data_IF_380812134298
#
_entry.id   IF_380812134298
#
_cell.length_a   1.000
_cell.length_b   1.000
_cell.length_c   1.000
_cell.angle_alpha   90.00
_cell.angle_beta   90.00
_cell.angle_gamma   90.00
#
_symmetry.space_group_name_H-M   'P 1'
#
loop_
_entity.id
_entity.type
_entity.pdbx_description
1 polymer ?
#
# COMPACT_ATOMS: atom_id res chain seq x y z
N UNK A 1 6.38 -6.82 -5.90
CA UNK A 1 4.78 -7.20 -4.91
C UNK A 1 4.86 -6.01 -3.99
N UNK A 2 5.70 -6.38 -2.96
CA UNK A 2 6.09 -5.95 -1.54
C UNK A 2 6.73 -4.05 -1.55
N UNK A 3 7.47 -3.74 -2.93
CA UNK A 3 7.72 -2.43 -3.14
C UNK A 3 6.83 -1.97 -3.57
N UNK A 4 5.49 -2.19 -4.10
CA UNK A 4 4.15 -1.51 -4.35
C UNK A 4 3.61 -1.20 -3.76
N UNK A 5 3.33 -2.29 -2.51
CA UNK A 5 2.89 -1.74 -1.45
C UNK A 5 2.88 -1.18 -0.36
N UNK A 6 4.22 -0.90 -0.24
CA UNK A 6 5.03 0.15 1.14
C UNK A 6 5.37 1.36 0.16
N UNK A 7 4.74 2.09 -0.02
CA UNK A 7 4.66 3.52 -0.61
C UNK A 7 4.38 4.56 -0.10
N UNK A 8 5.02 5.66 -0.32
CA UNK A 8 4.73 6.63 0.39
C UNK A 8 3.68 7.20 1.26
N UNK A 9 2.77 6.68 0.84
CA UNK A 9 0.93 7.02 1.53
C UNK A 9 0.80 6.20 2.44
N UNK A 10 1.68 4.92 2.12
CA UNK A 10 1.62 4.01 3.75
C UNK A 10 2.36 4.78 4.63
N UNK A 11 3.97 4.73 4.03
CA UNK A 11 4.14 5.74 5.26
C UNK A 11 3.97 6.72 6.17
N UNK A 12 2.99 7.81 5.40
CA UNK A 12 2.78 8.89 5.91
C UNK A 12 1.35 8.44 6.85
N UNK A 13 0.22 7.86 6.23
CA UNK A 13 -0.80 7.84 7.08
C UNK A 13 -0.72 6.80 8.15
N UNK A 14 0.35 5.74 7.88
CA UNK A 14 0.83 4.77 9.26
C UNK A 14 1.56 5.83 10.25
N UNK A 15 2.14 6.93 10.09
CA UNK A 15 2.36 8.05 11.15
C UNK A 15 1.58 8.50 11.83
N UNK A 16 0.63 9.42 10.94
CA UNK A 16 -0.31 10.05 11.70
C UNK A 16 -1.51 9.56 12.17
N UNK A 17 -1.64 8.22 11.75
CA UNK A 17 -2.57 7.40 12.36
C UNK A 17 -2.22 7.14 13.76
N UNK A 18 -0.89 6.58 14.00
CA UNK A 18 0.11 5.76 15.18
C UNK A 18 -0.19 7.37 15.98
N UNK A 19 0.09 8.43 15.49
CA UNK A 19 0.28 9.51 16.51
C UNK A 19 -0.99 9.72 17.04
N UNK A 20 -2.16 9.67 16.29
CA UNK A 20 -3.47 10.13 16.46
C UNK A 20 -4.04 8.82 17.47
N UNK A 21 -3.72 7.25 17.39
CA UNK A 21 -4.23 6.45 17.87
C UNK A 21 -3.21 5.87 18.70
N UNK A 22 -2.12 5.74 18.42
CA UNK A 22 -1.04 4.90 19.31
C UNK A 22 -0.90 3.78 19.35
N UNK A 23 -0.94 2.65 20.50
CA UNK A 23 -1.34 1.53 20.42
C UNK A 23 -2.35 0.85 20.40
N UNK A 24 -3.18 1.38 19.81
CA UNK A 24 -4.82 1.15 19.83
C UNK A 24 -4.79 1.03 17.62
N UNK A 25 -3.67 2.14 17.20
CA UNK A 25 -4.16 1.65 15.76
C UNK A 25 -3.87 0.10 15.48
N UNK A 26 -2.92 -0.57 16.13
CA UNK A 26 -2.41 -2.04 15.67
C UNK A 26 -3.28 -3.10 15.71
N UNK A 27 -4.38 -2.95 16.70
CA UNK A 27 -5.51 -3.91 16.14
C UNK A 27 -5.87 -3.28 15.06
N UNK A 28 -6.09 -2.39 14.38
CA UNK A 28 -6.42 -1.64 13.27
C UNK A 28 -5.53 -2.54 12.21
N UNK A 29 -4.59 -2.16 12.30
CA UNK A 29 -3.57 -3.09 11.32
C UNK A 29 -3.72 -4.57 11.55
N UNK A 30 -3.79 -5.05 12.52
CA UNK A 30 -4.16 -6.52 12.71
C UNK A 30 -5.32 -6.92 11.66
N UNK A 31 -6.62 -6.53 12.17
CA UNK A 31 -7.72 -6.56 11.88
C UNK A 31 -8.09 -6.22 9.95
N UNK A 32 -7.33 -4.95 9.60
CA UNK A 32 -7.47 -5.05 8.16
C UNK A 32 -6.18 -6.39 7.77
N UNK A 33 -5.36 -7.02 7.83
CA UNK A 33 -4.46 -8.02 7.45
C UNK A 33 -5.13 -9.09 7.47
N UNK A 34 -6.00 -9.47 8.56
CA UNK A 34 -7.04 -10.63 8.82
C UNK A 34 -7.64 -10.88 7.42
N UNK A 35 -8.53 -9.45 7.32
CA UNK A 35 -9.60 -9.26 6.02
C UNK A 35 -9.11 -9.56 5.09
N UNK A 36 -7.56 -8.75 4.60
CA UNK A 36 -7.00 -8.74 3.59
C UNK A 36 -7.15 -10.21 3.39
N UNK A 37 -6.11 -10.71 4.07
CA UNK A 37 -5.81 -12.48 3.14
C UNK A 37 -7.42 -13.50 3.29
N UNK A 38 -8.20 -13.30 4.18
CA UNK A 38 -9.33 -13.62 3.54
C UNK A 38 -10.35 -13.52 2.30
N UNK A 39 -10.17 -12.23 2.10
CA UNK A 39 -10.55 -11.56 0.65
C UNK A 39 -9.49 -12.35 -0.40
N UNK A 40 -8.66 -11.76 -0.10
CA UNK A 40 -7.56 -12.00 -1.35
C UNK A 40 -7.28 -13.61 -1.67
N UNK A 41 -7.33 -14.86 -0.76
CA UNK A 41 -7.02 -15.83 -0.96
C UNK A 41 -8.61 -16.75 -1.61
N UNK A 42 -10.03 -15.59 -1.06
CA UNK A 42 -11.29 -16.46 -2.21
C UNK A 42 -11.01 -15.69 -3.29
N UNK A 43 -10.82 -14.62 -3.62
CA UNK A 43 -10.76 -14.13 -5.34
C UNK A 43 -9.77 -14.20 -5.61
N UNK A 44 -8.37 -14.44 -5.43
CA UNK A 44 -7.63 -15.80 -6.01
C UNK A 44 -7.78 -16.87 -6.43
N UNK A 45 -9.24 -17.86 -5.74
CA UNK A 45 -9.15 -18.73 -5.90
C UNK A 45 -10.56 -18.81 -7.01
N UNK A 46 -10.74 -17.89 -7.19
CA UNK A 46 -12.01 -17.95 -8.06
C UNK A 46 -11.35 -17.60 -9.26
N UNK A 47 -10.85 -16.67 -9.36
CA UNK A 47 -10.07 -16.66 -10.44
C UNK A 47 -8.63 -17.41 -11.32
N UNK A 48 -8.32 -17.86 -10.14
CA UNK A 48 -7.45 -19.24 -10.52
C UNK A 48 -8.26 -20.59 -11.54
N UNK A 49 -9.27 -20.40 -10.51
CA UNK A 49 -10.46 -21.92 -10.83
C UNK A 49 -11.31 -21.67 -12.32
N UNK A 50 -11.72 -20.29 -12.57
CA UNK A 50 -12.52 -20.22 -13.80
C UNK A 50 -11.32 -19.77 -14.80
N UNK A 51 -9.85 -19.56 -14.60
CA UNK A 51 -9.42 -18.81 -15.77
C UNK A 51 -9.28 -17.73 -16.18
N UNK A 52 -10.48 -16.82 -15.80
CA UNK A 52 -11.12 -15.93 -16.11
C UNK A 52 -10.63 -14.65 -15.80
N UNK A 53 -10.90 -13.53 -17.03
CA UNK A 53 -10.02 -12.41 -16.23
C UNK A 53 -11.65 -11.76 -15.19
N UNK A 54 -11.04 -11.03 -13.85
CA UNK A 54 -12.21 -10.36 -13.03
C UNK A 54 -13.32 -9.56 -13.99
N UNK A 55 -12.95 -9.06 -14.89
CA UNK A 55 -13.64 -8.62 -15.37
C UNK A 55 -14.67 -9.28 -16.50
N UNK A 56 -14.02 -10.26 -16.87
CA UNK A 56 -15.61 -10.80 -17.56
C UNK A 56 -15.73 -11.97 -16.78
N UNK A 57 -15.42 -12.52 -15.69
CA UNK A 57 -16.32 -13.11 -14.73
C UNK A 57 -17.29 -12.20 -14.05
N UNK A 58 -17.03 -10.98 -13.81
CA UNK A 58 -18.26 -10.09 -13.18
C UNK A 58 -18.86 -10.29 -14.16
N UNK A 59 -19.31 -10.16 -15.55
CA UNK A 59 -19.97 -9.66 -16.79
C UNK A 59 -20.54 -11.56 -16.70
N UNK A 60 -20.43 -12.32 -16.47
CA UNK A 60 -20.72 -13.54 -16.24
C UNK A 60 -21.77 -13.66 -15.32
N UNK A 61 -21.52 -13.13 -14.09
CA UNK A 61 -22.78 -12.69 -13.00
C UNK A 61 -23.57 -11.79 -12.51
N UNK A 62 -23.26 -10.80 -13.46
CA UNK A 62 -23.86 -9.27 -13.83
C UNK A 62 -23.97 -8.90 -15.30
N UNK A 63 -24.69 -8.63 -15.97
CA UNK A 63 -23.89 -7.96 -17.04
C UNK A 63 -24.09 -6.34 -17.40
N UNK A 64 -22.99 -5.98 -17.12
CA UNK A 64 -22.38 -4.73 -17.34
C UNK A 64 -21.46 -4.82 -15.52
N UNK A 65 -21.32 -5.41 -14.78
CA UNK A 65 -20.45 -5.28 -13.44
C UNK A 65 -18.91 -5.31 -13.77
N UNK A 66 -18.54 -6.15 -15.39
CA UNK A 66 -17.27 -6.02 -15.62
C UNK A 66 -16.68 -4.35 -15.63
N UNK A 67 -17.71 -3.90 -16.43
CA UNK A 67 -17.48 -2.56 -17.02
C UNK A 67 -17.39 -1.46 -15.68
N UNK A 68 -18.15 -1.94 -14.70
CA UNK A 68 -17.88 -1.26 -13.55
C UNK A 68 -16.70 -1.32 -12.99
N UNK A 69 -16.82 -2.28 -12.59
CA UNK A 69 -15.42 -2.92 -11.49
C UNK A 69 -14.02 -2.17 -12.56
N UNK A 70 -13.93 -2.19 -14.31
CA UNK A 70 -12.94 -1.34 -14.66
C UNK A 70 -12.47 0.07 -14.47
N UNK A 71 -13.95 0.57 -13.98
CA UNK A 71 -13.90 2.18 -14.09
C UNK A 71 -13.60 2.25 -12.43
N UNK A 72 -13.85 1.24 -11.64
CA UNK A 72 -13.52 1.61 -10.25
C UNK A 72 -11.61 1.32 -10.10
N UNK A 73 -10.89 0.16 -10.97
CA UNK A 73 -10.42 -0.37 -11.25
C UNK A 73 -9.37 1.35 -11.46
N UNK A 74 -9.29 1.72 -12.66
CA UNK A 74 -9.13 2.85 -13.14
C UNK A 74 -8.75 4.29 -12.22
N UNK A 75 -10.15 4.44 -11.36
CA UNK A 75 -9.99 5.62 -10.76
C UNK A 75 -8.80 5.21 -9.90
N UNK A 76 -9.40 3.97 -9.03
CA UNK A 76 -8.15 3.82 -8.05
C UNK A 76 -6.73 3.81 -8.44
N UNK A 77 -6.54 2.97 -9.58
CA UNK A 77 -5.29 3.31 -10.37
C UNK A 77 -4.71 4.57 -10.52
N UNK A 78 -5.18 5.76 -10.63
CA UNK A 78 -4.71 7.02 -11.04
C UNK A 78 -4.85 7.59 -9.57
N UNK A 79 -5.78 7.78 -8.72
CA UNK A 79 -5.15 8.21 -7.22
C UNK A 79 -4.23 7.52 -6.59
N UNK A 80 -3.75 6.34 -6.98
CA UNK A 80 -2.74 5.37 -6.48
C UNK A 80 -1.53 6.24 -7.34
N UNK A 81 -1.39 6.42 -8.40
CA UNK A 81 -0.78 7.66 -8.88
C UNK A 81 -0.45 8.19 -8.77
N UNK A 82 -1.13 9.41 -8.56
CA UNK A 82 -1.05 10.98 -7.85
C UNK A 82 -0.66 10.99 -6.45
N UNK A 83 -0.42 9.39 -5.87
CA UNK A 83 -0.27 9.30 -4.53
C UNK A 83 1.41 9.28 -4.37
N UNK A 84 1.65 8.08 -5.27
CA UNK A 84 2.81 7.82 -5.81
C UNK A 84 3.99 9.14 -6.34
N UNK A 85 3.46 9.78 -7.06
CA UNK A 85 4.45 11.08 -7.48
C UNK A 85 3.82 12.10 -6.55
N UNK A 86 3.53 12.61 -5.90
CA UNK A 86 3.57 13.37 -4.63
C UNK A 86 5.09 12.81 -3.45
N UNK A 87 5.04 11.35 -3.73
CA UNK A 87 6.13 11.13 -2.16
C UNK A 87 7.03 10.67 -3.21
N UNK A 88 7.39 10.43 -4.06
CA UNK A 88 8.68 11.01 -4.85
C UNK A 88 8.98 12.46 -5.01
N UNK A 89 8.19 13.09 -4.87
CA UNK A 89 8.37 14.63 -4.69
C UNK A 89 9.24 14.63 -3.55
N UNK A 90 8.36 14.26 -2.45
CA UNK A 90 8.54 14.73 -0.98
C UNK A 90 10.01 13.65 -0.64
N UNK A 91 10.50 12.54 -1.47
CA UNK A 91 11.60 11.80 -1.44
C UNK A 91 12.65 12.80 -1.71
N UNK A 92 12.78 13.16 -2.99
CA UNK A 92 13.40 13.87 -3.87
C UNK A 92 13.67 15.24 -2.81
N UNK A 93 12.56 15.87 -2.59
CA UNK A 93 13.01 17.13 -1.54
C UNK A 93 13.62 17.04 -0.27
N UNK A 94 13.35 15.97 0.37
CA UNK A 94 13.99 14.86 2.17
C UNK A 94 15.97 15.22 1.16
N UNK A 95 15.93 14.50 0.22
CA UNK A 95 17.59 14.07 -0.25
C UNK A 95 18.22 15.29 -0.87
N UNK A 96 17.30 16.29 -1.73
CA UNK A 96 18.19 17.36 -2.57
C UNK A 96 17.61 18.92 -2.03
N UNK A 97 16.63 18.57 -1.21
CA UNK A 97 16.06 20.02 -0.68
C UNK A 97 15.33 20.75 -2.13
N UNK A 98 15.08 19.99 -2.96
CA UNK A 98 14.05 20.50 -4.19
C UNK A 98 12.77 20.53 -3.46
N UNK A 99 11.90 21.68 -4.52
CA UNK A 99 10.32 22.01 -3.94
C UNK A 99 9.64 20.52 -4.77
N UNK A 100 8.80 19.69 -3.50
CA UNK A 100 8.22 18.56 -4.00
C UNK A 100 7.36 18.75 -4.77
N UNK A 101 6.85 20.09 -5.53
CA UNK A 101 6.29 19.61 -6.35
C UNK A 101 7.19 19.82 -8.50
N UNK A 102 8.47 19.93 -7.95
CA UNK A 102 9.11 20.06 -9.19
C UNK A 102 9.23 18.70 -8.82
N UNK A 103 9.58 17.80 -7.82
CA UNK A 103 10.53 16.93 -7.64
C UNK A 103 9.27 15.71 -8.21
N UNK A 104 8.09 15.89 -7.88
CA UNK A 104 7.06 14.91 -8.50
C UNK A 104 7.24 15.22 -9.44
N UNK A 105 7.03 15.92 -10.56
CA UNK A 105 7.20 16.13 -11.93
C UNK A 105 8.37 15.88 -13.05
N UNK A 106 9.68 15.70 -12.00
CA UNK A 106 10.37 15.43 -12.26
C UNK A 106 10.22 14.07 -12.62
N UNK A 107 9.99 13.00 -11.23
CA UNK A 107 9.68 11.84 -10.82
C UNK A 107 9.02 10.98 -11.90
N UNK A 108 7.68 11.88 -12.17
CA UNK A 108 6.55 11.18 -13.31
C UNK A 108 6.74 11.64 -14.31
N UNK A 109 8.47 12.28 -15.14
CA UNK A 109 8.87 12.06 -16.66
C UNK A 109 9.51 11.43 -16.55
N UNK A 110 10.66 11.37 -15.37
CA UNK A 110 11.63 9.23 -15.24
C UNK A 110 10.75 8.57 -15.81
N UNK A 111 9.52 8.13 -15.09
CA UNK A 111 8.51 7.24 -14.96
C UNK A 111 8.06 7.00 -16.32
N UNK A 112 7.58 8.18 -17.22
CA UNK A 112 7.46 7.94 -18.11
C UNK A 112 7.80 7.58 -19.45
N UNK A 113 8.93 8.49 -18.88
CA UNK A 113 10.56 7.95 -20.31
C UNK A 113 10.74 6.14 -20.13
N UNK A 114 10.90 5.88 -18.99
CA UNK A 114 11.33 4.31 -18.62
C UNK A 114 9.99 3.29 -19.08
N UNK A 115 8.52 4.10 -18.86
CA UNK A 115 8.08 2.80 -19.43
C UNK A 115 7.61 2.85 -20.94
N UNK A 116 7.68 4.31 -21.48
CA UNK A 116 7.72 3.98 -23.21
C UNK A 116 8.78 3.49 -23.96
N UNK A 117 10.43 3.50 -23.32
CA UNK A 117 11.45 2.37 -22.83
C UNK A 117 11.24 0.79 -23.48
N UNK A 118 10.80 0.19 -24.57
CA UNK A 118 10.71 -1.24 -24.49
C UNK A 118 11.72 -2.24 -24.16
N UNK A 119 13.04 -1.39 -23.88
CA UNK A 119 14.32 -2.36 -22.96
C UNK A 119 14.13 -2.34 -21.91
N UNK A 120 13.23 -1.54 -21.59
CA UNK A 120 13.51 -1.01 -19.53
C UNK A 120 13.00 -2.00 -18.80
N UNK A 121 12.04 -3.40 -19.44
CA UNK A 121 11.38 -3.52 -18.74
C UNK A 121 11.83 -4.47 -17.39
N UNK A 122 13.39 -5.63 -18.09
CA UNK A 122 13.67 -6.45 -17.39
C UNK A 122 14.51 -5.80 -16.39
N UNK A 123 15.77 -4.68 -16.99
CA UNK A 123 15.94 -3.75 -16.07
C UNK A 123 15.42 -3.17 -14.63
N UNK A 124 13.96 -2.65 -15.30
CA UNK A 124 13.45 -2.36 -14.26
C UNK A 124 12.58 -2.80 -13.13
N UNK A 125 12.60 -4.18 -13.54
CA UNK A 125 11.90 -5.67 -12.49
C UNK A 125 13.54 -5.71 -11.85
N UNK A 126 14.51 -5.83 -12.39
CA UNK A 126 15.52 -6.21 -11.39
C UNK A 126 16.10 -4.71 -10.39
N UNK A 127 15.91 -3.65 -10.90
CA UNK A 127 16.00 -2.58 -10.16
C UNK A 127 14.71 -2.47 -8.69
N UNK A 128 13.48 -2.61 -9.05
CA UNK A 128 12.59 -2.44 -8.34
C UNK A 128 12.92 -3.88 -6.93
N UNK A 129 13.04 -4.70 -7.19
CA UNK A 129 13.57 -5.95 -6.59
C UNK A 129 14.54 -5.84 -5.63
N UNK A 130 15.98 -5.10 -6.51
CA UNK A 130 16.81 -4.46 -5.30
C UNK A 130 16.55 -3.54 -4.32
N UNK A 131 15.73 -2.39 -5.00
CA UNK A 131 15.42 -1.74 -3.64
C UNK A 131 13.77 -1.95 -2.92
N UNK A 132 13.27 -3.10 -3.00
CA UNK A 132 12.62 -3.30 -1.96
C UNK A 132 12.90 -4.35 -1.03
N UNK A 133 14.22 -5.48 -1.48
CA UNK A 133 14.95 -5.77 -0.50
C UNK A 133 15.82 -4.36 0.22
N UNK A 134 16.21 -3.78 -0.19
CA UNK A 134 17.06 -2.37 0.58
C UNK A 134 15.71 -2.29 1.42
N UNK A 135 14.53 -1.83 0.76
CA UNK A 135 13.46 -1.26 1.70
C UNK A 135 12.71 -2.05 3.25
N UNK A 136 12.75 -3.21 2.75
CA UNK A 136 12.27 -4.15 3.56
C UNK A 136 13.48 -4.46 4.67
N UNK A 137 15.19 -4.16 4.47
CA UNK A 137 16.26 -3.90 5.00
C UNK A 137 16.11 -2.80 6.43
N UNK A 138 16.04 -1.58 5.66
CA UNK A 138 15.87 -0.41 6.40
C UNK A 138 14.38 -0.30 7.34
N UNK A 139 13.15 -1.10 7.11
CA UNK A 139 12.37 -1.72 7.64
C UNK A 139 12.57 -2.15 8.66
N UNK A 140 13.07 -3.08 8.37
CA UNK A 140 13.71 -4.56 9.85
C UNK A 140 14.85 -3.48 11.08
N UNK A 141 15.77 -2.68 10.21
CA UNK A 141 16.50 -2.28 11.10
C UNK A 141 15.92 -0.68 11.96
N UNK A 142 14.89 -0.02 11.36
CA UNK A 142 14.09 0.44 12.26
C UNK A 142 13.60 -0.16 13.28
N UNK A 143 12.41 -0.93 12.79
CA UNK A 143 11.78 -1.74 13.70
C UNK A 143 12.75 -2.51 15.02
N UNK A 144 14.09 -2.20 14.72
CA UNK A 144 14.75 -3.35 16.12
C UNK A 144 15.40 -2.44 16.82
N UNK A 145 15.60 -0.70 16.37
CA UNK A 145 16.42 0.26 16.65
C UNK A 145 15.10 1.09 17.32
N UNK A 146 14.45 0.89 17.17
CA UNK A 146 12.83 1.76 17.63
C UNK A 146 12.21 0.98 18.64
N UNK A 147 12.54 0.21 19.05
CA UNK A 147 12.25 -1.05 20.28
C UNK A 147 10.81 -1.03 20.11
N UNK A 148 9.92 -0.78 19.72
CA UNK A 148 8.66 -0.46 19.95
C UNK A 148 8.07 -1.19 20.84
N UNK A 149 7.07 -0.65 21.72
CA UNK A 149 6.26 -1.77 22.86
C UNK A 149 4.93 -2.55 22.22
N UNK A 150 5.94 -3.47 21.89
CA UNK A 150 5.39 -5.07 21.19
C UNK A 150 4.28 -5.32 22.36
N UNK A 151 4.47 -5.50 23.42
CA UNK A 151 3.75 -6.24 24.61
C UNK A 151 2.75 -5.11 24.98
N UNK A 152 2.67 -4.09 24.47
CA UNK A 152 1.43 -3.17 24.90
C UNK A 152 0.55 -3.26 23.86
N UNK A 153 1.33 -3.06 22.46
CA UNK A 153 0.67 -3.49 21.46
C UNK A 153 -0.76 -4.64 20.72
N UNK A 154 0.09 -5.57 21.81
CA UNK A 154 -0.35 -6.73 21.65
C UNK A 154 -1.57 -6.79 22.78
N UNK A 155 -1.55 -6.29 23.97
CA UNK A 155 -2.36 -6.48 24.76
C UNK A 155 -3.38 -5.21 24.73
N UNK A 156 -3.58 -4.42 24.05
CA UNK A 156 -4.69 -3.35 23.07
C UNK A 156 -5.14 -4.10 22.50
N UNK A 157 -5.02 -4.39 21.40
CA UNK A 157 -5.37 -5.59 20.38
C UNK A 157 -6.04 -6.39 20.46
N UNK A 158 -5.95 -7.40 21.70
CA UNK A 158 -6.85 -8.25 22.36
C UNK A 158 -7.41 -7.70 22.96
N UNK A 159 -7.83 -6.24 23.95
CA UNK A 159 -8.56 -5.67 24.76
C UNK A 159 -9.65 -5.35 23.71
N UNK A 160 -8.98 -5.15 22.75
CA UNK A 160 -10.37 -4.70 21.46
C UNK A 160 -11.12 -5.89 20.95
N UNK A 161 -10.57 -6.64 20.79
CA UNK A 161 -11.60 -7.84 20.26
C UNK A 161 -12.08 -8.13 21.89
N UNK A 162 -12.15 -8.45 22.63
CA UNK A 162 -12.93 -8.82 24.54
C UNK A 162 -13.87 -7.55 24.68
N UNK A 163 -13.71 -6.05 24.18
CA UNK A 163 -14.23 -5.04 24.41
C UNK A 163 -14.39 -4.30 23.61
N UNK A 164 -15.36 -4.76 22.63
CA UNK A 164 -15.58 -3.67 21.68
C UNK A 164 -16.64 -2.41 22.34
N UNK A 165 -16.82 -1.98 23.03
CA UNK A 165 -17.65 -0.47 23.35
C UNK A 165 -17.18 0.00 24.32
N UNK A 166 -15.95 0.61 24.89
CA UNK A 166 -15.54 0.78 26.15
C UNK A 166 -14.90 2.42 24.74
N UNK A 167 -15.65 2.92 24.01
CA UNK A 167 -15.35 4.53 23.76
C UNK A 167 -15.74 5.46 24.83
N UNK A 168 -14.34 5.48 25.67
CA UNK A 168 -14.36 6.61 26.72
C UNK A 168 -14.75 8.11 25.96
N UNK A 169 -15.78 8.37 26.31
CA UNK A 169 -16.74 9.84 25.70
C UNK A 169 -15.19 10.77 26.48
N UNK A 170 -14.50 11.84 25.55
CA UNK A 170 -13.89 12.73 26.31
C UNK A 170 -14.72 13.80 25.77
#
# INVERSE_FOLDING_TARGET
>A
MATSAIGPGFLTQTSVFTVQMGASFAFAIMLSILVDIAIQLNVWRVLCVSGMRANTLGNTVLPGLGWVLAVFVFIGGAVFNIGNIAGSGLGINAMLGIDARIGGVIAAAIAVFIFLSRKAGMALDRLVAVLGAVMILLMLYVAVISQPPVGEALKLSLIHISEPTRQEAI
#
